data_IF_727904384576
#
_entry.id   IF_727904384576
#
_cell.length_a   1.000
_cell.length_b   1.000
_cell.length_c   1.000
_cell.angle_alpha   90.00
_cell.angle_beta   90.00
_cell.angle_gamma   90.00
#
_symmetry.space_group_name_H-M   'P 1'
#
loop_
_entity.id
_entity.type
_entity.pdbx_description
1 polymer ?
#
# COMPACT_ATOMS: atom_id res chain seq x y z
N UNK A 1 25.15 -23.80 4.43
CA UNK A 1 23.06 -23.26 5.38
C UNK A 1 23.23 -21.96 4.49
N UNK A 2 21.94 -22.06 3.87
CA UNK A 2 21.55 -20.89 3.75
C UNK A 2 20.94 -19.93 4.83
N UNK A 3 21.82 -18.52 4.81
CA UNK A 3 21.20 -17.91 5.79
C UNK A 3 20.16 -17.30 5.43
N UNK A 4 18.89 -17.50 6.03
CA UNK A 4 17.42 -16.91 5.81
C UNK A 4 17.75 -15.45 5.24
N UNK A 5 17.79 -14.65 4.15
CA UNK A 5 17.96 -13.11 4.02
C UNK A 5 17.50 -12.53 5.56
N UNK A 6 17.99 -11.41 5.88
CA UNK A 6 17.26 -10.68 7.17
C UNK A 6 15.44 -10.18 6.29
N UNK A 7 14.79 -10.68 7.67
CA UNK A 7 13.51 -10.57 7.52
C UNK A 7 13.00 -8.98 6.62
N UNK A 8 12.36 -9.50 5.51
CA UNK A 8 11.65 -8.44 5.23
C UNK A 8 10.78 -7.17 6.06
N UNK A 9 11.77 -6.43 5.94
CA UNK A 9 10.33 -4.97 6.84
C UNK A 9 10.06 -4.56 5.90
N UNK A 10 8.37 -5.08 6.66
CA UNK A 10 7.25 -5.09 5.44
C UNK A 10 6.82 -3.37 6.50
N UNK A 11 6.26 -2.42 6.22
CA UNK A 11 5.82 -1.51 6.69
C UNK A 11 3.96 -2.04 6.79
N UNK A 12 3.38 -1.71 8.47
CA UNK A 12 1.88 -1.01 8.51
C UNK A 12 2.04 0.12 7.14
N UNK A 13 0.70 0.03 7.31
CA UNK A 13 -0.07 0.97 6.30
C UNK A 13 0.23 2.41 6.67
N UNK A 14 0.19 2.83 8.10
CA UNK A 14 0.79 4.30 9.11
C UNK A 14 1.94 4.64 8.58
N UNK A 15 2.89 3.17 8.90
CA UNK A 15 4.41 3.65 8.58
C UNK A 15 4.39 4.08 7.30
N UNK A 16 3.78 2.95 6.13
CA UNK A 16 4.16 3.44 4.77
C UNK A 16 3.47 4.90 4.35
N UNK A 17 2.80 4.85 4.53
CA UNK A 17 1.44 5.90 4.52
C UNK A 17 2.46 7.75 4.93
N UNK A 18 3.03 6.98 6.95
CA UNK A 18 3.96 8.60 7.29
C UNK A 18 5.09 8.91 6.08
N UNK A 19 6.00 7.63 5.83
CA UNK A 19 7.21 7.86 4.88
C UNK A 19 6.79 8.53 3.86
N UNK A 20 6.02 7.88 2.86
CA UNK A 20 5.87 8.39 1.73
C UNK A 20 5.14 9.92 1.56
N UNK A 21 4.54 10.38 2.82
CA UNK A 21 4.48 11.32 2.91
C UNK A 21 5.64 12.73 3.57
N UNK A 22 6.46 11.50 3.97
CA UNK A 22 7.73 12.81 4.26
C UNK A 22 8.50 13.12 3.36
N UNK A 23 8.36 12.38 2.24
CA UNK A 23 9.19 12.81 1.02
C UNK A 23 8.37 13.15 -0.09
N UNK A 24 7.74 14.08 0.29
CA UNK A 24 6.90 14.73 -0.64
C UNK A 24 7.61 15.62 -0.71
N UNK A 25 8.34 16.56 -1.31
CA UNK A 25 8.81 18.15 -1.31
C UNK A 25 9.53 18.41 -2.71
N UNK A 26 9.70 19.42 -3.00
CA UNK A 26 10.50 20.19 -4.47
C UNK A 26 11.83 20.65 -4.00
N UNK A 27 12.83 20.42 -4.98
CA UNK A 27 13.88 20.72 -4.43
C UNK A 27 14.38 22.36 -4.74
N UNK A 28 14.65 23.05 -3.96
CA UNK A 28 15.05 24.42 -3.47
C UNK A 28 16.12 24.89 -4.77
N UNK A 29 17.01 23.70 -5.35
CA UNK A 29 18.06 23.83 -5.88
C UNK A 29 18.38 22.67 -6.95
N UNK A 30 18.47 22.98 -7.96
CA UNK A 30 19.44 21.93 -8.95
C UNK A 30 20.01 20.67 -8.35
N UNK A 31 19.50 19.49 -9.21
CA UNK A 31 20.15 18.49 -8.14
C UNK A 31 21.45 17.75 -9.62
N UNK A 32 22.66 18.32 -8.79
CA UNK A 32 23.66 17.72 -9.75
C UNK A 32 24.04 16.45 -9.46
N UNK A 33 24.33 15.71 -10.30
CA UNK A 33 24.99 14.09 -10.59
C UNK A 33 26.03 13.76 -11.10
N UNK A 34 26.34 14.93 -12.02
CA UNK A 34 27.72 14.96 -13.26
C UNK A 34 28.42 13.69 -12.74
N UNK A 35 29.50 14.41 -11.58
CA UNK A 35 29.98 13.58 -10.63
C UNK A 35 29.72 12.07 -10.86
N UNK A 36 29.12 11.48 -11.25
CA UNK A 36 28.58 10.22 -11.03
C UNK A 36 28.37 9.28 -12.34
N UNK A 37 28.83 10.43 -13.20
CA UNK A 37 28.77 9.79 -15.05
C UNK A 37 29.87 8.46 -14.67
N UNK A 38 30.80 8.10 -14.19
CA UNK A 38 31.51 7.01 -14.45
C UNK A 38 30.50 5.72 -14.30
N UNK A 39 30.23 5.75 -12.94
CA UNK A 39 28.91 4.95 -12.20
C UNK A 39 28.11 4.24 -13.37
N UNK A 40 27.42 5.75 -14.35
CA UNK A 40 26.89 5.36 -15.27
C UNK A 40 27.21 4.27 -16.37
N UNK A 41 28.35 5.24 -17.06
CA UNK A 41 29.04 4.81 -17.85
C UNK A 41 29.54 3.18 -17.89
N UNK A 42 29.95 2.47 -16.10
CA UNK A 42 30.49 1.42 -16.05
C UNK A 42 29.11 0.16 -16.49
N UNK A 43 28.09 0.89 -16.55
CA UNK A 43 26.54 -0.45 -16.52
C UNK A 43 26.85 -0.62 -18.09
N UNK A 44 27.73 0.50 -18.99
CA UNK A 44 27.27 0.15 -20.54
C UNK A 44 26.08 -0.16 -21.56
N UNK A 45 25.43 1.19 -21.11
CA UNK A 45 24.41 1.07 -21.63
C UNK A 45 24.10 2.16 -23.01
N UNK A 46 23.16 2.15 -23.62
CA UNK A 46 22.30 2.87 -24.79
C UNK A 46 22.62 4.34 -23.97
N UNK A 47 22.28 5.63 -24.89
CA UNK A 47 22.65 6.90 -24.47
C UNK A 47 20.72 6.92 -23.61
N UNK A 48 20.10 6.43 -24.43
CA UNK A 48 18.38 6.74 -23.98
C UNK A 48 18.33 6.00 -22.21
N UNK A 49 19.10 4.79 -21.99
CA UNK A 49 18.66 4.06 -21.32
C UNK A 49 19.85 4.87 -19.91
N UNK A 50 21.32 5.65 -20.08
CA UNK A 50 21.97 6.13 -18.96
C UNK A 50 21.66 7.48 -18.55
N UNK A 51 20.76 7.87 -19.47
CA UNK A 51 19.42 9.27 -19.36
C UNK A 51 18.78 8.58 -17.93
N UNK A 52 18.28 7.45 -18.48
CA UNK A 52 16.88 7.49 -17.02
C UNK A 52 17.86 6.88 -16.34
N UNK A 53 18.80 6.15 -16.20
CA UNK A 53 19.86 6.07 -14.73
C UNK A 53 20.34 7.14 -14.37
N UNK A 54 20.46 8.68 -15.03
CA UNK A 54 20.75 9.76 -14.51
C UNK A 54 19.71 10.18 -13.42
N UNK A 55 18.39 10.00 -14.17
CA UNK A 55 17.03 10.63 -13.54
C UNK A 55 17.25 9.75 -12.25
N UNK A 56 16.99 8.20 -12.56
CA UNK A 56 17.41 8.05 -10.82
C UNK A 56 17.93 8.38 -10.25
N UNK A 57 19.36 8.67 -10.23
CA UNK A 57 20.23 9.10 -9.60
C UNK A 57 20.03 10.90 -8.86
N UNK A 58 19.16 11.48 -10.15
CA UNK A 58 19.13 12.61 -9.44
C UNK A 58 17.32 12.56 -8.54
N UNK A 59 16.92 11.47 -8.77
CA UNK A 59 15.55 11.77 -7.87
C UNK A 59 16.21 10.30 -6.28
N UNK A 60 17.15 9.62 -6.49
CA UNK A 60 17.93 9.29 -5.27
C UNK A 60 18.31 10.08 -4.32
N UNK A 61 19.02 10.79 -4.66
CA UNK A 61 19.77 12.31 -4.67
C UNK A 61 18.02 13.29 -3.64
N UNK A 62 17.10 13.33 -4.11
CA UNK A 62 16.38 14.36 -3.78
C UNK A 62 15.83 13.47 -2.41
N UNK A 63 15.73 12.41 -2.35
CA UNK A 63 15.34 11.43 -1.39
C UNK A 63 16.14 11.05 -0.39
N UNK A 64 17.26 11.62 -0.56
CA UNK A 64 18.24 10.79 0.94
C UNK A 64 18.77 12.73 0.95
N UNK A 65 18.18 13.84 0.67
CA UNK A 65 18.31 14.86 0.99
C UNK A 65 17.31 15.54 1.74
N UNK A 66 15.99 14.58 1.73
CA UNK A 66 14.92 15.25 2.45
C UNK A 66 15.07 15.13 4.05
N UNK A 67 15.88 15.52 4.86
CA UNK A 67 15.75 15.73 6.32
C UNK A 67 14.87 15.08 7.02
N UNK A 68 13.52 16.02 6.72
CA UNK A 68 12.14 15.92 6.99
C UNK A 68 11.96 14.18 7.40
N UNK A 69 12.44 13.42 6.51
CA UNK A 69 11.98 11.69 6.81
C UNK A 69 12.88 11.25 7.50
N UNK A 70 14.30 11.87 7.89
CA UNK A 70 15.16 11.14 8.70
C UNK A 70 14.85 11.69 10.39
N UNK A 71 14.43 12.58 10.42
CA UNK A 71 13.77 13.17 12.03
C UNK A 71 12.16 12.05 12.04
N UNK A 72 11.40 12.52 11.38
CA UNK A 72 10.27 11.52 11.30
C UNK A 72 9.40 11.31 10.05
N UNK A 73 9.64 9.71 9.91
CA UNK A 73 9.43 8.80 10.50
C UNK A 73 10.61 8.01 11.31
N UNK A 74 11.77 8.72 10.49
CA UNK A 74 13.08 8.48 11.37
C UNK A 74 14.11 7.36 10.43
N UNK A 75 14.98 7.45 10.64
CA UNK A 75 16.45 6.96 9.56
C UNK A 75 16.49 5.82 8.96
N UNK A 76 15.47 4.58 9.86
CA UNK A 76 15.64 3.05 9.61
C UNK A 76 14.52 3.24 8.93
N UNK A 77 13.00 3.59 9.03
CA UNK A 77 12.03 3.83 8.20
C UNK A 77 12.12 4.60 6.67
N UNK A 78 12.62 5.60 6.77
CA UNK A 78 13.18 5.94 5.82
C UNK A 78 14.09 5.67 4.91
N UNK A 79 15.15 4.78 4.78
CA UNK A 79 15.87 4.28 4.36
C UNK A 79 15.52 2.75 3.86
N UNK A 80 14.70 1.96 4.75
CA UNK A 80 13.72 0.87 4.35
C UNK A 80 12.77 1.62 2.81
N UNK A 81 12.00 2.49 2.93
CA UNK A 81 11.48 2.93 1.90
C UNK A 81 12.08 3.45 0.35
N UNK A 82 13.03 4.09 0.75
CA UNK A 82 13.89 4.53 -0.51
C UNK A 82 14.41 3.13 -1.37
N UNK A 83 15.01 2.39 -0.12
CA UNK A 83 15.26 1.13 -0.78
C UNK A 83 14.48 0.21 -1.60
N UNK A 84 13.19 0.61 -1.06
CA UNK A 84 12.20 -0.19 -1.78
C UNK A 84 11.53 0.91 -2.80
N UNK A 85 11.63 1.80 -3.09
CA UNK A 85 11.49 2.80 -4.06
C UNK A 85 12.39 2.86 -5.43
N UNK A 86 13.80 2.34 -4.77
CA UNK A 86 14.78 2.18 -5.56
C UNK A 86 14.71 1.09 -6.68
N UNK A 87 14.42 -0.29 -5.83
CA UNK A 87 14.57 -1.51 -6.27
C UNK A 87 12.71 -1.66 -7.28
N UNK A 88 11.83 -0.94 -6.87
CA UNK A 88 10.96 -0.55 -8.01
C UNK A 88 11.02 0.28 -9.34
N UNK A 89 11.66 0.95 -9.17
CA UNK A 89 12.56 1.92 -10.18
C UNK A 89 13.38 1.11 -11.12
N UNK A 90 14.20 1.17 -10.49
CA UNK A 90 15.22 0.08 -11.49
C UNK A 90 14.61 -1.79 -12.16
N UNK A 91 13.75 -2.21 -11.68
CA UNK A 91 13.12 -2.95 -11.86
C UNK A 91 12.06 -2.21 -13.30
N UNK A 92 11.57 -1.61 -13.36
CA UNK A 92 10.69 -0.37 -14.08
C UNK A 92 11.18 -0.62 -15.33
N UNK A 93 12.38 0.21 -15.19
CA UNK A 93 13.76 0.64 -15.93
C UNK A 93 14.25 0.55 -17.29
N UNK A 94 13.78 -0.84 -17.03
CA UNK A 94 14.87 -1.83 -18.44
C UNK A 94 16.70 -1.32 -18.27
N UNK A 95 16.71 -0.07 -17.54
CA UNK A 95 18.41 0.32 -17.75
C UNK A 95 19.81 -0.78 -17.40
N UNK A 96 19.28 -2.25 -17.04
CA UNK A 96 20.26 -2.99 -17.10
C UNK A 96 20.86 -3.67 -15.66
N UNK A 97 20.08 -2.27 -14.53
CA UNK A 97 20.60 -2.28 -13.31
C UNK A 97 20.19 -3.96 -12.61
N UNK A 98 20.85 -5.05 -12.29
CA UNK A 98 20.65 -6.49 -11.29
C UNK A 98 21.25 -5.86 -10.15
N UNK A 99 21.36 -7.57 -9.95
CA UNK A 99 22.77 -7.65 -8.20
C UNK A 99 23.92 -7.19 -8.22
N UNK A 100 24.50 -7.58 -9.22
CA UNK A 100 26.15 -7.40 -9.01
C UNK A 100 26.31 -5.66 -9.45
N UNK A 101 25.57 -4.78 -10.08
CA UNK A 101 25.91 -3.84 -10.05
C UNK A 101 25.33 -2.78 -9.18
N UNK A 102 24.00 -3.23 -8.78
CA UNK A 102 23.01 -2.77 -7.64
C UNK A 102 23.84 -1.72 -6.57
N UNK A 103 25.27 -2.13 -6.65
CA UNK A 103 26.21 -1.14 -5.52
C UNK A 103 26.30 0.12 -5.74
N UNK A 104 26.24 0.47 -6.80
CA UNK A 104 26.60 1.49 -7.10
C UNK A 104 25.77 2.89 -6.86
N UNK A 105 24.66 2.16 -6.48
CA UNK A 105 23.62 3.54 -5.85
C UNK A 105 24.37 3.68 -4.40
N UNK A 106 25.06 2.97 -3.30
CA UNK A 106 26.00 2.42 -1.95
C UNK A 106 26.68 3.27 -2.68
N UNK A 107 27.25 3.53 -3.94
CA UNK A 107 29.40 4.30 -4.39
C UNK A 107 28.72 5.42 -4.58
N UNK A 108 27.87 5.95 -5.19
CA UNK A 108 26.87 7.16 -5.61
C UNK A 108 27.03 7.98 -4.40
N UNK A 109 25.99 7.00 -3.19
CA UNK A 109 25.94 8.19 -1.56
C UNK A 109 27.06 8.19 -1.20
N UNK A 110 28.26 7.94 -0.84
CA UNK A 110 29.85 7.63 -0.46
C UNK A 110 30.27 8.50 -1.37
N UNK A 111 30.24 9.00 -2.03
CA UNK A 111 31.11 10.19 -3.21
C UNK A 111 30.49 11.51 -3.10
N UNK A 112 29.32 11.47 -3.14
CA UNK A 112 28.53 12.71 -3.03
C UNK A 112 28.98 13.18 -1.73
N UNK A 113 29.67 15.01 -1.75
CA UNK A 113 29.93 15.20 -0.68
C UNK A 113 28.87 15.95 0.51
N UNK A 114 27.72 16.43 -0.19
CA UNK A 114 26.41 16.70 0.34
C UNK A 114 25.32 15.75 1.16
N UNK A 115 26.04 14.31 0.57
CA UNK A 115 25.42 13.52 1.29
C UNK A 115 25.99 13.02 2.32
N UNK A 116 27.62 12.72 1.79
CA UNK A 116 28.87 11.97 3.18
C UNK A 116 28.28 13.16 4.15
N UNK A 117 28.70 14.74 4.07
CA UNK A 117 27.93 15.52 5.24
C UNK A 117 26.38 15.59 5.82
N UNK A 118 25.53 14.95 5.44
CA UNK A 118 24.44 15.25 6.35
C UNK A 118 23.50 13.85 6.12
N UNK A 119 23.64 12.74 5.67
CA UNK A 119 22.37 11.64 5.13
C UNK A 119 23.60 10.31 5.34
N UNK A 120 24.33 10.59 6.09
CA UNK A 120 24.91 8.75 6.40
C UNK A 120 24.11 7.88 6.41
N UNK A 121 22.74 8.03 7.22
CA UNK A 121 21.89 7.26 7.34
C UNK A 121 21.71 5.93 6.60
N UNK A 122 21.49 6.30 5.06
CA UNK A 122 21.34 5.08 4.03
C UNK A 122 22.59 4.89 3.96
N UNK A 123 23.58 5.08 3.77
CA UNK A 123 24.92 4.84 3.04
C UNK A 123 24.65 3.13 3.66
N UNK A 124 25.09 2.10 3.15
CA UNK A 124 25.50 0.74 2.91
C UNK A 124 24.42 -0.18 3.63
N UNK A 125 22.86 0.50 3.77
CA UNK A 125 21.80 -0.09 3.89
C UNK A 125 20.81 -0.15 2.53
N UNK A 126 21.41 0.46 1.33
CA UNK A 126 20.66 -0.26 -0.12
C UNK A 126 21.13 -1.23 -0.59
N UNK A 127 20.17 -2.20 -1.00
CA UNK A 127 20.14 -3.59 -1.19
C UNK A 127 19.48 -3.91 -2.17
N UNK A 128 19.77 -4.48 -3.40
CA UNK A 128 19.24 -5.50 -4.05
C UNK A 128 18.56 -6.41 -3.40
N UNK A 129 16.82 -6.34 -3.51
CA UNK A 129 15.63 -6.92 -3.15
C UNK A 129 15.78 -7.95 -3.83
N UNK A 130 15.71 -9.93 -3.64
CA UNK A 130 15.46 -10.77 -4.09
C UNK A 130 13.69 -10.59 -4.39
N UNK A 131 13.56 -11.41 -6.01
CA UNK A 131 12.29 -11.08 -6.89
C UNK A 131 11.24 -10.99 -5.59
N UNK A 132 11.24 -12.78 -4.82
CA UNK A 132 10.01 -13.02 -3.73
C UNK A 132 9.49 -12.07 -3.16
N UNK A 133 10.52 -11.68 -2.41
CA UNK A 133 10.79 -10.45 -1.21
C UNK A 133 9.91 -9.22 -1.93
N UNK A 134 10.69 -8.91 -3.17
CA UNK A 134 10.00 -7.54 -3.83
C UNK A 134 8.24 -7.62 -4.12
N UNK A 135 8.37 -8.49 -4.59
CA UNK A 135 6.98 -8.99 -5.51
C UNK A 135 5.79 -8.76 -4.27
N UNK A 136 6.13 -9.34 -2.95
CA UNK A 136 5.17 -9.18 -2.18
C UNK A 136 5.13 -8.44 -1.62
N UNK A 137 6.53 -7.09 -1.15
CA UNK A 137 6.40 -6.24 -0.55
C UNK A 137 5.38 -4.93 -1.66
N UNK A 138 5.79 -5.47 -3.34
CA UNK A 138 5.13 -4.37 -3.58
C UNK A 138 3.33 -4.78 -3.94
N UNK A 139 3.14 -5.88 -4.15
CA UNK A 139 1.39 -6.11 -3.57
C UNK A 139 1.23 -5.87 -2.57
N UNK A 140 2.17 -5.53 -1.15
CA UNK A 140 1.39 -4.95 -0.09
C UNK A 140 1.12 -3.81 0.04
N UNK A 141 2.08 -2.75 -0.49
CA UNK A 141 2.30 -1.37 -1.06
C UNK A 141 1.16 -1.31 -2.03
N UNK A 142 0.94 -1.47 -3.29
CA UNK A 142 0.20 -1.54 -4.34
C UNK A 142 -0.98 -1.08 -3.73
N UNK A 143 -1.65 -2.45 -2.52
CA UNK A 143 -3.14 -2.18 -1.93
C UNK A 143 -2.68 -0.64 -1.09
N UNK A 144 -2.06 -0.63 0.01
CA UNK A 144 -1.82 0.88 0.67
C UNK A 144 -2.44 1.48 -0.35
N UNK A 145 -1.55 1.80 -1.44
CA UNK A 145 -1.78 3.01 -2.64
C UNK A 145 -3.23 3.09 -2.79
N UNK A 146 -3.56 2.03 -3.12
CA UNK A 146 -4.91 1.48 -3.59
C UNK A 146 -6.18 2.27 -2.56
N UNK A 147 -5.68 1.62 -1.11
CA UNK A 147 -6.93 2.03 0.19
C UNK A 147 -6.15 3.68 0.07
N UNK A 148 -5.69 4.17 0.10
CA UNK A 148 -5.25 5.61 0.19
C UNK A 148 -5.80 6.34 -1.02
N UNK A 149 -6.11 5.81 -2.00
CA UNK A 149 -6.97 6.63 -3.21
C UNK A 149 -8.15 6.81 -2.97
N UNK A 150 -8.49 5.46 -2.25
CA UNK A 150 -10.14 5.39 -2.25
C UNK A 150 -10.43 5.72 -1.39
N UNK A 151 -9.40 6.18 -0.32
CA UNK A 151 -9.73 7.27 1.22
C UNK A 151 -9.98 8.78 0.88
N UNK A 152 -9.41 8.72 -0.37
CA UNK A 152 -9.34 10.31 -0.89
C UNK A 152 -10.55 10.79 -1.98
N UNK A 153 -10.88 9.70 -2.55
CA UNK A 153 -11.94 9.93 -3.42
C UNK A 153 -13.06 10.23 -3.23
N UNK A 154 -13.60 12.09 -3.60
CA UNK A 154 -14.83 12.40 -3.22
C UNK A 154 -15.96 11.14 -4.42
N UNK A 155 -15.62 10.45 -5.49
CA UNK A 155 -16.52 9.91 -6.28
C UNK A 155 -17.01 8.55 -4.98
N UNK A 156 -18.22 9.00 -5.07
CA UNK A 156 -19.51 7.86 -4.62
C UNK A 156 -19.98 7.03 -5.25
N UNK A 157 -19.81 7.16 -6.64
CA UNK A 157 -21.16 6.57 -7.42
C UNK A 157 -19.49 4.91 -8.07
N UNK A 158 -18.86 5.08 -7.82
CA UNK A 158 -17.64 3.71 -7.80
C UNK A 158 -17.33 2.91 -6.84
N UNK A 159 -17.92 3.41 -5.64
CA UNK A 159 -17.66 3.15 -4.58
C UNK A 159 -17.75 1.57 -3.90
N UNK A 160 -18.86 1.01 -4.66
CA UNK A 160 -19.05 -0.39 -4.46
C UNK A 160 -17.75 -1.14 -5.01
N UNK A 161 -17.98 -0.79 -6.29
CA UNK A 161 -16.75 -1.56 -7.46
C UNK A 161 -15.81 -1.49 -6.96
N UNK A 162 -14.73 -0.13 -6.27
CA UNK A 162 -13.28 -0.48 -5.47
C UNK A 162 -13.70 -0.82 -4.23
N UNK A 163 -14.19 -1.01 -2.94
CA UNK A 163 -14.29 -1.92 -2.14
C UNK A 163 -14.50 -3.13 -2.47
N UNK A 164 -15.17 -3.88 -3.70
CA UNK A 164 -14.81 -5.15 -4.26
C UNK A 164 -13.33 -5.43 -4.54
N UNK A 165 -12.88 -4.68 -5.49
CA UNK A 165 -11.26 -4.71 -5.69
C UNK A 165 -10.44 -4.39 -4.82
N UNK A 166 -10.83 -4.03 -3.66
CA UNK A 166 -9.92 -3.65 -2.63
C UNK A 166 -9.72 -5.36 -1.74
N UNK A 167 -11.36 -5.75 -1.67
CA UNK A 167 -11.18 -7.15 -1.10
C UNK A 167 -10.63 -8.28 -1.81
N UNK A 168 -10.65 -8.49 -3.38
CA UNK A 168 -9.72 -9.31 -3.95
C UNK A 168 -8.68 -8.97 -3.86
N UNK A 169 -7.93 -7.71 -3.78
CA UNK A 169 -6.39 -7.79 -3.54
C UNK A 169 -6.12 -8.02 -2.36
N UNK A 170 -6.86 -7.34 -1.33
CA UNK A 170 -6.44 -8.12 0.49
C UNK A 170 -6.12 -9.92 0.70
N UNK A 171 -7.46 -10.40 -0.25
CA UNK A 171 -7.62 -11.86 -0.07
C UNK A 171 -6.67 -12.83 -0.92
N UNK A 172 -6.20 -12.14 -2.06
CA UNK A 172 -5.05 -12.42 -2.83
C UNK A 172 -3.51 -12.41 -2.36
N UNK A 173 -3.02 -11.56 -1.34
CA UNK A 173 -2.06 -11.68 -0.20
C UNK A 173 -2.15 -11.82 0.56
N UNK A 174 -3.51 -12.24 1.02
CA UNK A 174 -3.92 -12.99 2.24
C UNK A 174 -3.28 -15.00 2.01
N UNK A 175 -3.94 -15.27 0.59
CA UNK A 175 -3.43 -16.61 0.24
C UNK A 175 -2.32 -16.98 0.32
N UNK A 176 -1.77 -15.68 -0.30
CA UNK A 176 -0.08 -15.98 -0.45
C UNK A 176 0.54 -16.46 0.89
N UNK A 177 0.18 -15.03 2.13
CA UNK A 177 1.23 -15.00 3.21
C UNK A 177 0.49 -16.09 4.31
N UNK A 178 -0.81 -16.52 4.05
CA UNK A 178 -1.44 -17.37 5.48
C UNK A 178 -0.36 -18.90 5.20
N UNK A 179 0.07 -19.11 6.68
CA UNK A 179 0.83 -20.09 6.60
C UNK A 179 2.30 -20.38 6.22
N UNK A 180 2.97 -19.29 5.39
CA UNK A 180 4.00 -18.90 4.58
C UNK A 180 4.67 -17.77 5.10
N UNK A 181 4.02 -16.79 5.21
CA UNK A 181 4.59 -15.48 5.16
C UNK A 181 3.84 -15.05 6.97
N UNK A 182 4.19 -15.13 7.83
CA UNK A 182 3.47 -14.80 9.20
C UNK A 182 4.10 -12.80 9.22
N UNK A 183 4.75 -12.47 9.16
CA UNK A 183 5.22 -11.03 9.22
C UNK A 183 4.45 -10.29 7.84
N UNK A 184 4.25 -10.66 6.69
CA UNK A 184 3.63 -10.29 5.40
C UNK A 184 2.20 -9.90 6.00
N UNK A 185 1.58 -11.42 6.94
CA UNK A 185 -0.12 -11.50 7.26
C UNK A 185 -0.12 -10.40 8.13
N UNK A 186 1.17 -10.40 9.20
CA UNK A 186 0.80 -9.40 10.53
C UNK A 186 0.40 -7.94 10.23
N UNK A 187 1.24 -7.50 8.81
CA UNK A 187 1.34 -6.24 7.97
C UNK A 187 -0.08 -6.09 7.09
N UNK A 188 -0.51 -6.98 7.00
CA UNK A 188 -2.15 -7.35 6.33
C UNK A 188 -3.03 -7.13 7.08
N UNK A 189 -2.58 -7.54 7.99
CA UNK A 189 -3.78 -7.59 9.43
C UNK A 189 -3.72 -6.40 9.88
N UNK A 190 -2.47 -5.10 10.05
CA UNK A 190 -2.85 -4.18 10.69
C UNK A 190 -3.35 -3.21 9.80
N UNK A 191 -3.56 -3.31 8.14
CA UNK A 191 -4.64 -2.58 7.65
C UNK A 191 -6.01 -2.60 8.26
N UNK A 192 -6.72 -4.08 8.52
CA UNK A 192 -7.63 -4.64 8.57
C UNK A 192 -8.52 -3.85 10.14
N UNK A 193 -7.12 -3.74 11.30
CA UNK A 193 -7.46 -3.36 12.49
C UNK A 193 -7.31 -1.58 12.51
N UNK A 194 -6.26 -0.94 11.72
CA UNK A 194 -6.73 0.26 12.10
C UNK A 194 -7.90 1.14 11.63
N UNK A 195 -8.33 0.59 9.84
CA UNK A 195 -9.15 2.45 9.11
C UNK A 195 -10.17 1.08 8.31
N UNK A 196 -10.79 -0.22 8.62
CA UNK A 196 -11.78 -0.50 8.31
C UNK A 196 -13.41 0.05 9.06
N UNK A 197 -13.01 0.67 10.57
CA UNK A 197 -13.60 0.75 11.02
C UNK A 197 -13.71 1.98 11.57
N UNK A 198 -13.14 2.96 11.25
CA UNK A 198 -13.25 4.50 11.65
C UNK A 198 -14.03 5.28 10.31
N UNK A 199 -13.91 4.97 9.19
CA UNK A 199 -14.80 5.51 7.96
C UNK A 199 -15.95 4.40 7.96
N UNK A 200 -16.46 3.21 8.66
CA UNK A 200 -18.01 3.09 8.34
C UNK A 200 -18.79 3.20 9.09
N UNK A 201 -18.23 3.52 10.36
CA UNK A 201 -19.02 4.48 11.47
C UNK A 201 -19.80 5.92 10.44
N UNK A 202 -18.95 6.35 9.29
CA UNK A 202 -19.40 7.65 9.19
C UNK A 202 -20.92 7.24 7.57
N UNK A 203 -21.15 5.72 7.50
CA UNK A 203 -22.14 5.95 6.51
C UNK A 203 -23.34 4.94 7.67
N UNK A 204 -23.29 5.38 8.72
CA UNK A 204 -23.95 4.76 10.50
C UNK A 204 -25.30 3.68 9.74
N UNK A 205 -26.50 4.26 8.96
CA UNK A 205 -27.30 3.94 8.91
C UNK A 205 -27.21 2.73 7.95
N UNK A 206 -26.15 2.22 7.85
CA UNK A 206 -26.34 0.52 6.73
C UNK A 206 -25.61 -0.79 7.92
N UNK A 207 -24.77 0.09 8.37
CA UNK A 207 -23.65 -1.15 9.22
C UNK A 207 -24.20 -2.03 10.29
N UNK A 208 -24.73 -1.06 11.54
CA UNK A 208 -25.61 -1.58 12.56
C UNK A 208 -25.57 -3.06 12.56
N UNK A 209 -26.61 -3.80 11.68
CA UNK A 209 -26.71 -4.86 11.02
C UNK A 209 -25.75 -5.84 10.89
N UNK A 210 -25.09 -5.04 10.55
CA UNK A 210 -23.37 -6.30 10.30
C UNK A 210 -22.66 -6.33 11.09
N UNK A 211 -22.32 -5.61 12.12
CA UNK A 211 -21.35 -5.67 13.30
C UNK A 211 -21.95 -6.72 14.29
N UNK A 212 -23.66 -6.44 14.67
CA UNK A 212 -24.14 -7.58 15.68
C UNK A 212 -23.88 -9.06 15.18
N UNK A 213 -23.08 -9.52 14.23
CA UNK A 213 -23.19 -10.70 13.63
C UNK A 213 -22.09 -11.69 13.75
N UNK A 214 -20.87 -10.61 13.48
CA UNK A 214 -19.73 -10.80 12.70
C UNK A 214 -18.42 -10.74 13.54
N UNK A 215 -18.51 -11.64 15.00
CA UNK A 215 -16.91 -11.79 15.52
C UNK A 215 -16.34 -13.07 14.27
N UNK A 216 -15.45 -12.74 13.66
CA UNK A 216 -14.69 -13.99 13.14
C UNK A 216 -14.99 -14.66 11.95
N UNK A 217 -15.33 -14.00 11.24
CA UNK A 217 -15.59 -14.56 9.43
C UNK A 217 -14.48 -13.89 8.51
N UNK A 218 -13.42 -14.19 7.76
CA UNK A 218 -12.43 -14.20 6.37
C UNK A 218 -13.66 -13.80 5.52
N UNK A 219 -13.35 -12.48 4.73
CA UNK A 219 -13.13 -11.56 4.12
C UNK A 219 -14.52 -11.81 2.64
N UNK A 220 -14.28 -13.31 2.30
CA UNK A 220 -15.04 -13.88 1.52
C UNK A 220 -16.47 -13.84 1.47
N UNK A 221 -16.88 -14.08 3.00
CA UNK A 221 -18.55 -13.30 3.68
C UNK A 221 -18.92 -11.99 3.40
N UNK A 222 -17.99 -11.26 3.70
CA UNK A 222 -18.45 -9.51 2.86
C UNK A 222 -18.87 -9.55 1.60
N UNK A 223 -18.29 -10.31 0.46
CA UNK A 223 -18.53 -10.42 -0.24
C UNK A 223 -19.85 -11.17 -1.35
N UNK A 224 -20.19 -12.17 -0.29
CA UNK A 224 -21.14 -13.05 -0.95
C UNK A 224 -22.64 -12.39 -0.59
N UNK A 225 -22.46 -11.47 0.89
CA UNK A 225 -23.42 -11.01 1.50
C UNK A 225 -23.79 -9.22 1.10
N UNK A 226 -22.93 -9.11 0.50
CA UNK A 226 -23.08 -7.64 -0.46
C UNK A 226 -23.39 -8.10 -2.08
N UNK A 227 -23.20 -9.31 -2.51
CA UNK A 227 -23.75 -9.34 -3.93
C UNK A 227 -25.54 -9.53 -3.76
N UNK A 228 -25.27 -10.51 -2.73
CA UNK A 228 -27.15 -10.59 -2.19
C UNK A 228 -28.09 -9.56 -1.79
N UNK A 229 -27.43 -8.29 -1.36
CA UNK A 229 -27.78 -7.15 -1.20
C UNK A 229 -27.87 -6.22 -2.39
N UNK A 230 -26.68 -6.31 -3.24
CA UNK A 230 -27.46 -5.93 -4.59
C UNK A 230 -28.46 -6.53 -5.50
N UNK A 231 -28.36 -7.83 -5.59
CA UNK A 231 -29.33 -8.26 -6.45
C UNK A 231 -30.76 -8.03 -5.62
N UNK A 232 -30.72 -7.94 -4.52
CA UNK A 232 -32.41 -7.82 -3.96
C UNK A 232 -32.68 -6.22 -3.98
N UNK A 233 -31.50 -5.09 -4.24
CA UNK A 233 -32.03 -3.80 -4.84
C UNK A 233 -32.41 -3.63 -5.98
N UNK A 234 -31.74 -4.34 -7.06
CA UNK A 234 -31.07 -4.65 -8.32
C UNK A 234 -33.08 -5.43 -8.64
N UNK A 235 -33.76 -6.43 -8.32
CA UNK A 235 -34.89 -6.97 -8.23
C UNK A 235 -36.15 -5.67 -7.49
N UNK A 236 -35.99 -4.90 -6.67
CA UNK A 236 -36.40 -4.12 -5.87
C UNK A 236 -36.59 -3.20 -7.17
N UNK A 237 -35.38 -2.19 -7.90
CA UNK A 237 -35.61 -1.58 -8.97
C UNK A 237 -37.14 -2.08 -10.34
N UNK A 238 -36.21 -3.19 -10.57
CA UNK A 238 -37.37 -4.09 -11.35
C UNK A 238 -38.61 -3.99 -11.04
N UNK A 239 -39.16 -4.14 -9.94
CA UNK A 239 -40.36 -4.03 -9.53
C UNK A 239 -41.24 -2.90 -9.42
N UNK A 240 -40.21 -1.57 -9.73
CA UNK A 240 -41.26 -0.61 -10.04
C UNK A 240 -41.25 -0.33 -11.64
N UNK A 241 -40.38 -0.49 -12.30
CA UNK A 241 -40.44 -0.25 -13.76
C UNK A 241 -42.14 -0.72 -14.68
N UNK A 242 -42.39 -2.00 -13.64
CA UNK A 242 -43.60 -2.21 -13.81
C UNK A 242 -44.89 -2.17 -12.86
N UNK A 243 -45.57 -1.04 -13.29
CA UNK A 243 -47.12 -0.85 -12.45
C UNK A 243 -47.41 -1.25 -10.87
N UNK A 244 -47.60 -0.26 -10.19
CA UNK A 244 -48.16 -0.11 -9.01
C UNK A 244 -48.67 1.46 -8.92
N UNK A 245 -50.11 1.75 -9.56
CA UNK A 245 -51.55 2.23 -8.46
C UNK A 245 -51.37 1.09 -7.75
N UNK A 246 -51.80 1.43 -6.35
CA UNK A 246 -52.86 0.83 -5.41
C UNK A 246 -51.81 0.75 -4.13
N UNK A 247 -52.58 1.24 -2.98
CA UNK A 247 -52.11 1.85 -1.76
C UNK A 247 -51.71 0.49 -1.02
N UNK A 248 -50.48 0.67 -0.16
CA UNK A 248 -50.12 -0.17 0.79
C UNK A 248 -49.61 0.28 1.93
N UNK A 249 -50.43 -0.03 2.90
CA UNK A 249 -49.32 0.47 4.49
C UNK A 249 -48.66 0.03 4.96
N UNK A 250 -47.35 0.46 5.50
CA UNK A 250 -46.30 0.15 6.27
C UNK A 250 -46.68 -0.80 7.32
N UNK A 251 -46.50 -2.25 8.17
CA UNK A 251 -46.80 -2.79 8.68
C UNK A 251 -45.62 -2.30 10.39
N UNK A 252 -46.80 -1.35 11.17
CA UNK A 252 -45.80 -1.35 12.55
C UNK A 252 -45.62 -2.57 13.24
N UNK A 253 -43.63 -2.60 13.01
CA UNK A 253 -43.55 -3.93 13.90
C UNK A 253 -44.18 -3.47 15.63
N UNK A 254 -44.65 -4.28 15.73
CA UNK A 254 -44.94 -4.53 17.30
C UNK A 254 -43.49 -5.63 17.92
N UNK A 255 -43.12 -4.76 19.23
CA UNK A 255 -41.57 -5.46 20.02
C UNK A 255 -41.81 -5.06 21.24
N UNK A 256 -42.76 -5.93 21.81
CA UNK A 256 -42.69 -6.79 23.04
C UNK A 256 -42.62 -7.95 23.39
N UNK A 257 -42.19 -8.37 23.98
CA UNK A 257 -42.37 -10.02 24.80
C UNK A 257 -40.95 -10.42 24.54
N UNK A 258 -39.90 -10.95 25.26
CA UNK A 258 -39.99 -12.01 25.94
C UNK A 258 -38.02 -12.71 26.73
N UNK A 259 -37.94 -11.59 27.71
CA UNK A 259 -36.79 -12.26 28.82
C UNK A 259 -37.44 -12.74 29.98
N UNK A 260 -37.56 -13.69 30.13
CA UNK A 260 -37.64 -14.58 31.58
C UNK A 260 -36.50 -15.87 31.65
N UNK A 261 -36.01 -15.70 32.65
CA UNK A 261 -35.16 -16.38 33.36
C UNK A 261 -34.15 -17.81 33.05
N UNK A 262 -33.70 -17.64 33.09
CA UNK A 262 -32.50 -19.11 33.87
C UNK A 262 -32.29 -19.13 35.04
N UNK A 263 -33.11 -20.62 35.52
CA UNK A 263 -32.50 -22.02 36.60
C UNK A 263 -31.07 -22.03 35.94
#
# INVERSE_FOLDING_TARGET
>A
MAKYPPNPNYFTYQEYDAVKKSLVYEPKETIDVSFANHLINSIHNTPKKEEKLRETFCELKKLVQRHHCFYEPGPETCCNYINYWLNKTVRDSKYGINKDNFKYFDEFMKIDPKIKENSTYCISKLSYMDNETFEKMKKLYDLYDYFTELKESKNRSSLCHNISKLSEKYESIWQECKGKDDYLCNKLRNLKRNKIRQKMYKYQYKVETLEKHIPDLPFQFLHHKHMFLYHKEKDWKNQRGERVNEHYQYPKNNLHDHYHYYH
#
